data_IF_880708221711
#
_entry.id   IF_880708221711
#
_cell.length_a   1.000
_cell.length_b   1.000
_cell.length_c   1.000
_cell.angle_alpha   90.00
_cell.angle_beta   90.00
_cell.angle_gamma   90.00
#
_symmetry.space_group_name_H-M   'P 1'
#
loop_
_entity.id
_entity.type
_entity.pdbx_description
1 polymer ?
#
# COMPACT_ATOMS: atom_id res chain seq x y z
N UNK A 1 17.98 -39.41 -7.07
CA UNK A 1 17.77 -39.34 -8.73
C UNK A 1 16.87 -38.37 -8.93
N UNK A 2 15.61 -38.71 -8.32
CA UNK A 2 14.59 -37.85 -8.58
C UNK A 2 14.77 -36.33 -8.02
N UNK A 3 14.85 -36.34 -6.81
CA UNK A 3 15.03 -35.39 -6.07
C UNK A 3 15.82 -34.29 -6.57
N UNK A 4 17.53 -34.91 -7.64
CA UNK A 4 18.19 -33.86 -7.50
C UNK A 4 18.08 -33.37 -8.75
N UNK A 5 17.61 -33.88 -10.16
CA UNK A 5 16.21 -33.16 -10.84
C UNK A 5 15.72 -32.47 -10.68
N UNK A 6 14.97 -32.55 -9.59
CA UNK A 6 13.68 -31.36 -9.23
C UNK A 6 14.24 -30.04 -8.91
N UNK A 7 16.00 -30.20 -7.97
CA UNK A 7 16.13 -28.96 -7.55
C UNK A 7 16.63 -28.26 -8.48
N UNK A 8 17.48 -29.14 -9.23
CA UNK A 8 18.31 -28.71 -10.59
C UNK A 8 16.92 -27.89 -11.55
N UNK A 9 15.74 -28.32 -11.78
CA UNK A 9 14.93 -28.17 -13.03
C UNK A 9 14.26 -26.32 -12.00
N UNK A 10 14.30 -26.32 -11.04
CA UNK A 10 13.98 -25.66 -9.93
C UNK A 10 14.85 -24.17 -10.20
N UNK A 11 16.27 -24.67 -9.93
CA UNK A 11 16.74 -23.45 -10.41
C UNK A 11 16.70 -23.20 -11.79
N UNK A 12 16.69 -23.59 -12.39
CA UNK A 12 16.59 -23.18 -14.13
C UNK A 12 15.54 -22.49 -14.12
N UNK A 13 14.31 -22.47 -13.57
CA UNK A 13 13.41 -21.90 -13.57
C UNK A 13 13.44 -20.45 -12.63
N UNK A 14 14.10 -20.78 -11.44
CA UNK A 14 14.36 -19.48 -11.07
C UNK A 14 15.31 -18.13 -12.07
N UNK A 15 16.17 -19.29 -12.66
CA UNK A 15 17.10 -18.06 -13.62
C UNK A 15 16.51 -18.01 -15.00
N UNK A 16 15.20 -18.42 -15.13
CA UNK A 16 14.46 -18.11 -16.69
C UNK A 16 13.59 -16.53 -16.06
N UNK A 17 13.39 -16.07 -13.99
CA UNK A 17 12.51 -15.45 -13.78
C UNK A 17 13.03 -14.15 -14.08
N UNK A 18 14.44 -14.08 -14.37
CA UNK A 18 15.27 -12.62 -14.33
C UNK A 18 14.67 -11.74 -15.94
N UNK A 19 13.44 -11.33 -16.17
CA UNK A 19 13.27 -10.77 -17.28
C UNK A 19 14.28 -9.69 -17.33
N UNK A 20 14.93 -9.70 -18.29
CA UNK A 20 16.19 -8.81 -19.07
C UNK A 20 14.74 -7.88 -19.54
N UNK A 21 14.69 -7.16 -18.93
CA UNK A 21 13.95 -5.43 -19.73
C UNK A 21 14.16 -5.22 -20.82
N UNK A 22 14.16 -5.41 -22.20
CA UNK A 22 14.78 -4.67 -23.38
C UNK A 22 14.80 -3.23 -22.99
N UNK A 23 15.09 -2.50 -24.11
CA UNK A 23 15.78 -1.39 -23.77
C UNK A 23 14.19 -0.49 -24.34
N UNK A 24 13.58 -1.09 -25.45
CA UNK A 24 12.72 -0.91 -26.11
C UNK A 24 11.10 -1.31 -25.08
N UNK A 25 10.81 -2.23 -24.29
CA UNK A 25 10.22 -2.06 -23.38
C UNK A 25 9.96 -1.48 -22.00
N UNK A 26 11.33 -0.81 -21.76
CA UNK A 26 11.37 0.41 -21.12
C UNK A 26 10.88 1.27 -21.72
N UNK A 27 11.54 1.62 -22.69
CA UNK A 27 10.80 3.24 -24.05
C UNK A 27 9.21 2.97 -24.44
N UNK A 28 9.01 1.75 -24.21
CA UNK A 28 7.25 1.33 -24.57
C UNK A 28 6.42 1.96 -22.97
N UNK A 29 7.23 1.35 -22.26
CA UNK A 29 6.29 1.61 -20.66
C UNK A 29 6.73 3.37 -20.67
N UNK A 30 7.81 3.64 -20.42
CA UNK A 30 8.38 5.17 -20.64
C UNK A 30 7.01 6.26 -21.53
N UNK A 31 6.45 5.65 -22.70
CA UNK A 31 5.64 6.03 -23.49
C UNK A 31 4.40 6.50 -23.15
N UNK A 32 3.82 5.41 -22.15
CA UNK A 32 2.20 5.43 -21.20
C UNK A 32 2.59 7.00 -20.45
N UNK A 33 3.68 7.54 -20.05
CA UNK A 33 3.51 8.63 -19.54
C UNK A 33 3.42 9.92 -20.22
N UNK A 34 4.37 9.93 -21.11
CA UNK A 34 4.08 10.80 -22.30
C UNK A 34 2.67 11.30 -22.99
N UNK A 35 1.90 9.77 -23.33
CA UNK A 35 0.67 9.71 -23.40
C UNK A 35 -0.11 10.06 -22.23
N UNK A 36 -0.36 10.23 -21.10
CA UNK A 36 -0.96 10.56 -20.18
C UNK A 36 -0.59 11.86 -19.48
N UNK A 37 0.73 12.69 -20.05
CA UNK A 37 0.66 14.12 -20.03
C UNK A 37 0.12 14.73 -21.43
N UNK A 38 0.03 14.48 -22.54
CA UNK A 38 -0.38 14.66 -23.76
C UNK A 38 -2.23 14.54 -23.40
N UNK A 39 -2.78 13.85 -23.13
CA UNK A 39 -4.25 13.77 -22.32
C UNK A 39 -4.57 14.47 -21.46
N UNK A 40 -3.36 15.05 -20.35
CA UNK A 40 -3.38 16.27 -19.44
C UNK A 40 -3.75 17.29 -19.86
N UNK A 41 -2.88 17.60 -21.23
CA UNK A 41 -3.10 18.81 -21.97
C UNK A 41 -4.12 18.91 -22.78
N UNK A 42 -4.62 17.98 -23.95
CA UNK A 42 -5.52 18.05 -24.82
C UNK A 42 -7.32 18.36 -23.78
N UNK A 43 -7.28 17.61 -22.27
CA UNK A 43 -8.27 17.50 -21.79
C UNK A 43 -7.78 19.15 -20.74
N UNK A 44 -6.81 20.37 -21.04
CA UNK A 44 -6.82 21.05 -19.98
C UNK A 44 -7.37 20.96 -18.72
N UNK A 45 -5.99 19.52 -18.32
CA UNK A 45 -6.79 18.91 -16.81
C UNK A 45 -5.82 20.21 -15.61
N UNK A 46 -4.75 21.09 -16.34
CA UNK A 46 -4.21 21.40 -15.90
C UNK A 46 -3.03 20.50 -14.40
N UNK A 47 -2.76 19.43 -14.76
CA UNK A 47 -1.86 18.51 -13.72
C UNK A 47 -0.62 18.16 -14.34
N UNK A 48 -0.13 18.70 -15.48
CA UNK A 48 0.85 17.90 -15.96
C UNK A 48 2.06 18.29 -14.99
N UNK A 49 2.05 19.29 -14.82
CA UNK A 49 3.48 19.67 -13.41
C UNK A 49 3.20 18.55 -12.58
N UNK A 50 2.10 18.37 -11.96
CA UNK A 50 1.95 17.47 -11.11
C UNK A 50 2.62 16.34 -11.29
N UNK A 51 1.51 15.57 -12.63
CA UNK A 51 2.63 14.48 -13.15
C UNK A 51 3.84 14.23 -13.36
N UNK A 52 4.48 15.15 -13.66
CA UNK A 52 5.48 15.03 -14.39
C UNK A 52 6.57 15.00 -12.72
N UNK A 53 6.35 15.31 -12.20
CA UNK A 53 7.16 16.01 -10.37
C UNK A 53 6.81 14.31 -9.92
N UNK A 54 5.93 13.77 -9.96
CA UNK A 54 5.24 12.68 -9.26
C UNK A 54 5.74 11.41 -10.44
N UNK A 55 6.28 11.43 -11.56
CA UNK A 55 6.71 10.32 -12.29
C UNK A 55 8.32 10.63 -12.23
N UNK A 56 8.47 11.49 -12.32
CA UNK A 56 10.34 11.66 -11.67
C UNK A 56 10.63 11.68 -10.35
N UNK A 57 10.12 11.76 -9.93
CA UNK A 57 9.79 11.60 -7.85
C UNK A 57 9.78 9.98 -8.22
N UNK A 58 9.03 9.21 -8.49
CA UNK A 58 8.47 7.73 -8.33
C UNK A 58 9.94 6.86 -8.62
N UNK A 59 10.82 7.06 -10.50
CA UNK A 59 11.44 7.15 -10.99
C UNK A 59 12.79 7.01 -10.32
N UNK A 60 12.73 7.80 -9.48
CA UNK A 60 14.29 8.05 -8.22
C UNK A 60 14.04 7.16 -7.00
N UNK A 61 13.33 7.06 -6.66
CA UNK A 61 12.63 6.34 -5.95
C UNK A 61 13.05 4.86 -6.35
N UNK A 62 12.64 4.38 -6.81
CA UNK A 62 12.74 3.10 -7.48
C UNK A 62 13.91 2.85 -7.97
N UNK A 63 14.71 3.67 -8.04
CA UNK A 63 15.79 3.39 -8.56
C UNK A 63 16.61 3.06 -6.94
N UNK A 64 16.53 3.98 -6.53
CA UNK A 64 16.77 4.35 -4.57
C UNK A 64 16.79 2.88 -3.98
N UNK A 65 15.83 2.84 -4.18
CA UNK A 65 15.07 1.28 -3.67
C UNK A 65 15.83 -0.13 -4.14
N UNK A 66 15.66 0.06 -5.34
CA UNK A 66 16.43 -0.54 -6.56
C UNK A 66 17.95 -1.35 -5.95
N UNK A 67 18.86 -0.31 -5.88
CA UNK A 67 19.81 -0.21 -5.40
C UNK A 67 20.04 -0.53 -3.88
N UNK A 68 19.33 -0.06 -2.99
CA UNK A 68 19.07 -0.27 -1.39
C UNK A 68 19.21 -1.52 -0.99
N UNK A 69 18.05 -2.08 -2.19
CA UNK A 69 17.62 -3.90 -2.18
C UNK A 69 18.46 -4.80 -2.55
N UNK A 70 19.77 -4.65 -3.52
CA UNK A 70 21.11 -5.47 -4.04
C UNK A 70 21.76 -5.53 -2.82
N UNK A 71 22.20 -4.13 -2.17
CA UNK A 71 23.12 -4.08 -1.10
C UNK A 71 22.54 -5.06 0.38
N UNK A 72 21.06 -5.03 0.85
CA UNK A 72 19.96 -6.00 1.56
C UNK A 72 20.83 -7.49 1.71
N UNK A 73 19.62 -7.83 0.20
CA UNK A 73 20.19 -9.25 -0.32
C UNK A 73 21.35 -10.14 -0.23
N UNK A 74 22.75 -9.26 -0.99
CA UNK A 74 23.70 -10.10 -0.26
C UNK A 74 24.30 -9.87 1.02
N UNK A 75 23.87 -9.21 1.92
CA UNK A 75 24.49 -9.69 3.31
C UNK A 75 23.81 -10.79 3.96
N UNK A 76 24.81 -11.35 4.85
CA UNK A 76 24.42 -12.91 5.51
C UNK A 76 23.54 -13.04 6.56
N UNK A 77 22.50 -11.65 6.85
CA UNK A 77 21.82 -11.09 7.71
C UNK A 77 20.65 -10.31 6.59
N UNK A 78 20.39 -11.09 5.56
CA UNK A 78 19.39 -10.42 4.99
C UNK A 78 17.86 -9.98 5.08
N UNK A 79 17.36 -11.65 5.96
CA UNK A 79 16.19 -11.91 6.79
C UNK A 79 15.96 -10.55 7.84
N UNK A 80 17.34 -9.68 9.06
CA UNK A 80 17.40 -9.48 9.62
C UNK A 80 16.89 -7.33 9.03
N UNK A 81 17.79 -7.47 7.70
CA UNK A 81 17.38 -6.69 7.39
C UNK A 81 16.31 -6.36 6.60
N UNK A 82 15.82 -7.31 6.21
CA UNK A 82 14.56 -7.07 4.95
C UNK A 82 12.99 -6.89 6.34
N UNK A 83 13.06 -7.33 8.13
CA UNK A 83 12.48 -7.11 8.98
C UNK A 83 12.21 -5.51 8.90
N UNK A 84 13.56 -5.33 9.94
CA UNK A 84 13.94 -3.31 9.56
C UNK A 84 13.57 -2.59 8.48
N UNK A 85 13.63 -3.13 7.39
CA UNK A 85 12.98 -2.45 6.32
C UNK A 85 11.20 -2.43 6.43
N UNK A 86 10.68 -3.46 6.33
CA UNK A 86 9.57 -3.33 6.57
C UNK A 86 8.79 -2.71 7.76
N UNK A 87 9.21 -2.70 9.18
CA UNK A 87 9.56 -1.80 9.79
C UNK A 87 9.58 -0.20 9.77
N UNK A 88 10.38 0.00 8.87
CA UNK A 88 10.54 1.49 7.98
C UNK A 88 9.35 1.42 7.61
N UNK A 89 9.18 1.17 6.68
CA UNK A 89 8.32 1.28 5.76
C UNK A 89 6.74 1.02 6.28
N UNK A 90 6.04 0.43 7.68
CA UNK A 90 5.18 0.95 8.13
C UNK A 90 5.56 2.19 9.19
N UNK A 91 6.14 2.44 9.72
CA UNK A 91 6.27 3.61 10.04
C UNK A 91 6.19 5.18 9.07
N UNK A 92 6.91 5.05 7.63
CA UNK A 92 6.57 5.56 6.70
C UNK A 92 4.89 5.87 6.17
N UNK A 93 4.31 4.38 6.48
CA UNK A 93 3.14 4.10 6.22
C UNK A 93 1.77 5.22 7.19
N UNK A 94 2.46 5.31 8.64
CA UNK A 94 2.04 5.94 9.00
C UNK A 94 2.74 7.42 9.17
N UNK A 95 3.05 7.84 8.46
CA UNK A 95 3.49 8.77 8.70
C UNK A 95 2.47 9.57 7.64
N UNK A 96 2.61 9.05 6.14
CA UNK A 96 2.03 9.60 5.27
C UNK A 96 0.35 9.89 5.67
N UNK A 97 -0.28 8.67 6.38
CA UNK A 97 -1.46 8.76 6.68
C UNK A 97 -1.86 9.95 7.77
N UNK A 98 -0.55 10.36 9.00
CA UNK A 98 -0.88 11.35 9.77
C UNK A 98 -0.92 12.80 9.05
N UNK A 99 -0.10 12.73 7.86
CA UNK A 99 0.42 13.97 7.16
C UNK A 99 -1.33 14.03 5.90
N UNK A 100 -1.65 13.23 5.41
CA UNK A 100 -3.07 13.51 4.87
C UNK A 100 -3.92 13.43 5.52
N UNK A 101 -4.16 13.20 6.36
CA UNK A 101 -5.52 13.81 7.29
C UNK A 101 -4.76 14.35 9.16
N UNK A 102 -4.02 15.20 9.04
CA UNK A 102 -4.06 16.17 9.92
C UNK A 102 -4.89 16.50 11.36
N UNK A 103 -6.33 16.13 11.14
CA UNK A 103 -7.49 16.46 11.91
C UNK A 103 -7.91 15.84 13.35
N UNK A 104 -6.84 14.43 12.80
CA UNK A 104 -7.56 13.28 14.60
C UNK A 104 -6.32 12.92 15.05
N UNK A 105 -5.91 13.83 16.03
CA UNK A 105 -4.88 13.86 16.86
C UNK A 105 -4.61 12.33 17.41
N UNK A 106 -4.96 11.44 17.57
CA UNK A 106 -4.80 10.35 17.51
C UNK A 106 -4.38 8.68 16.54
N UNK A 107 -4.77 9.90 15.80
CA UNK A 107 -4.93 8.61 14.45
C UNK A 107 -2.85 7.84 14.07
N UNK A 108 -1.88 9.18 14.29
CA UNK A 108 -1.15 7.90 14.43
C UNK A 108 -0.47 6.77 14.39
N UNK A 109 -1.26 6.58 16.23
CA UNK A 109 -0.74 5.41 16.94
C UNK A 109 -1.57 4.30 16.49
N UNK A 110 -3.18 4.39 15.90
CA UNK A 110 -4.14 3.96 15.39
C UNK A 110 -3.58 3.28 14.03
N UNK A 111 -3.24 4.51 13.14
CA UNK A 111 -2.57 3.75 11.51
C UNK A 111 -1.78 3.23 11.97
N UNK A 112 -0.36 2.78 13.18
CA UNK A 112 0.48 2.19 13.27
C UNK A 112 -0.08 1.13 14.04
N UNK A 113 -1.10 0.98 14.46
CA UNK A 113 -1.13 -0.34 15.45
C UNK A 113 -2.18 -1.25 14.21
N UNK A 114 -2.99 -0.77 13.40
CA UNK A 114 -3.81 -1.32 12.33
C UNK A 114 -2.95 -1.93 11.19
N UNK A 115 -1.81 -1.07 10.71
CA UNK A 115 -0.99 -1.21 9.73
C UNK A 115 -0.09 -2.60 10.14
N UNK A 116 0.02 -2.50 11.45
CA UNK A 116 1.22 -3.79 12.19
C UNK A 116 0.50 -4.47 12.06
N UNK A 117 -0.78 -4.78 12.77
CA UNK A 117 -1.48 -5.99 12.69
C UNK A 117 -1.80 -6.55 11.59
N UNK A 118 -2.04 -5.53 10.71
CA UNK A 118 -2.29 -5.98 9.27
C UNK A 118 -1.23 -6.82 8.41
N UNK A 119 -0.28 -6.57 8.24
CA UNK A 119 1.16 -6.64 7.51
C UNK A 119 1.37 -8.35 8.37
N UNK A 120 1.11 -8.31 9.67
CA UNK A 120 1.25 -9.27 10.83
C UNK A 120 0.88 -10.71 10.99
N UNK A 121 -0.63 -10.07 10.24
CA UNK A 121 -1.22 -11.11 9.64
C UNK A 121 -1.57 -11.66 8.72
N UNK A 122 -0.83 -11.23 7.17
CA UNK A 122 -0.96 -11.45 6.04
C UNK A 122 0.12 -12.28 5.99
N UNK A 123 1.32 -11.45 6.70
CA UNK A 123 2.25 -12.35 6.50
C UNK A 123 2.55 -13.63 7.10
N UNK A 124 1.90 -13.86 8.66
CA UNK A 124 1.88 -15.19 9.33
C UNK A 124 1.37 -15.97 8.25
N UNK A 125 -0.12 -15.60 7.79
CA UNK A 125 -0.89 -16.77 6.58
C UNK A 125 -0.04 -17.29 5.90
N UNK A 126 0.15 -16.46 5.18
CA UNK A 126 1.04 -16.49 3.65
C UNK A 126 2.53 -17.20 4.32
N UNK A 127 3.25 -16.95 4.98
CA UNK A 127 4.42 -18.26 5.38
C UNK A 127 4.04 -19.31 6.42
N UNK A 128 2.94 -19.45 7.30
CA UNK A 128 2.58 -20.63 7.89
C UNK A 128 1.80 -21.21 7.15
N UNK A 129 1.27 -21.04 6.31
CA UNK A 129 0.49 -21.81 5.03
C UNK A 129 1.81 -22.43 4.15
N UNK A 130 2.81 -21.60 3.66
CA UNK A 130 3.60 -22.16 2.85
C UNK A 130 3.30 -21.77 1.47
N UNK A 131 2.40 -20.88 1.72
CA UNK A 131 2.02 -19.91 0.43
C UNK A 131 2.86 -19.74 -0.79
N UNK A 132 3.68 -19.09 -0.17
CA UNK A 132 5.11 -18.62 -0.63
C UNK A 132 6.22 -18.76 0.30
N UNK A 133 7.88 -19.47 -0.23
CA UNK A 133 8.76 -19.89 0.01
C UNK A 133 9.38 -18.21 1.49
N UNK A 134 9.71 -18.95 2.81
CA UNK A 134 10.25 -17.62 3.28
C UNK A 134 11.86 -17.68 3.00
N UNK A 135 11.81 -16.25 2.16
CA UNK A 135 12.86 -15.83 1.88
C UNK A 135 12.72 -14.31 2.15
N UNK A 136 14.06 -13.76 2.29
CA UNK A 136 14.17 -12.26 2.85
C UNK A 136 13.60 -11.32 1.53
N UNK A 137 13.54 -11.52 0.08
CA UNK A 137 12.67 -11.56 -0.80
C UNK A 137 11.24 -11.31 -0.75
N UNK A 138 10.88 -12.28 -0.31
CA UNK A 138 9.34 -12.29 -0.08
C UNK A 138 8.62 -11.67 0.62
N UNK A 139 9.78 -11.41 2.34
CA UNK A 139 9.20 -10.85 3.42
C UNK A 139 8.86 -9.40 2.91
N UNK A 140 9.75 -8.85 2.63
CA UNK A 140 10.06 -7.53 2.04
C UNK A 140 8.76 -7.25 0.81
N UNK A 141 8.19 -7.84 -0.20
CA UNK A 141 7.21 -7.93 -1.72
C UNK A 141 6.26 -8.30 -0.84
N UNK A 142 6.02 -9.16 0.05
CA UNK A 142 4.49 -9.56 0.61
C UNK A 142 4.00 -8.48 1.59
N UNK A 143 4.83 -7.87 2.27
CA UNK A 143 4.53 -6.76 3.37
C UNK A 143 4.42 -5.49 2.86
N UNK A 144 5.47 -5.46 1.56
CA UNK A 144 5.64 -4.17 0.55
C UNK A 144 3.63 -3.94 -0.11
N UNK A 145 3.33 -4.99 -0.49
CA UNK A 145 1.98 -5.27 -1.11
C UNK A 145 0.93 -4.67 -0.14
N UNK A 146 0.94 -5.87 0.73
CA UNK A 146 0.07 -5.37 1.98
C UNK A 146 -0.08 -3.66 2.53
N UNK A 147 1.14 -3.03 2.84
CA UNK A 147 1.22 -1.97 3.28
C UNK A 147 0.83 -1.03 2.39
N UNK A 148 1.20 -1.26 0.92
CA UNK A 148 0.93 -0.12 -0.21
C UNK A 148 -0.59 -0.36 -0.74
N UNK A 149 -1.14 -1.21 0.15
CA UNK A 149 -3.29 -1.34 -0.35
C UNK A 149 -3.32 -0.50 0.71
N UNK A 150 -3.06 -0.96 2.42
CA UNK A 150 -3.62 -0.52 3.60
C UNK A 150 -3.52 1.18 2.82
N UNK A 151 -2.50 1.64 2.73
CA UNK A 151 -2.28 2.92 2.88
C UNK A 151 -3.62 4.41 2.47
N UNK A 152 -4.04 3.68 0.94
CA UNK A 152 -4.92 4.73 0.28
C UNK A 152 -6.20 4.20 0.61
N UNK A 153 -6.37 2.89 1.43
CA UNK A 153 -7.53 2.47 1.91
C UNK A 153 -7.76 3.43 3.92
N UNK A 154 -7.25 3.16 3.76
CA UNK A 154 -7.08 3.98 5.17
C UNK A 154 -7.14 5.56 5.71
N UNK A 155 -6.51 6.27 4.16
CA UNK A 155 -6.58 7.38 3.76
C UNK A 155 -8.22 8.05 3.93
N UNK A 156 -8.57 7.14 2.84
CA UNK A 156 -9.69 7.00 2.20
C UNK A 156 -11.06 7.12 3.48
N UNK A 157 -10.83 6.06 4.64
CA UNK A 157 -11.82 5.63 5.40
C UNK A 157 -12.03 6.78 6.18
N UNK A 158 -10.80 7.48 6.99
CA UNK A 158 -10.61 8.85 7.56
C UNK A 158 -11.37 9.98 6.71
N UNK A 159 -10.98 10.18 5.32
CA UNK A 159 -11.63 11.28 4.97
C UNK A 159 -13.13 11.22 4.75
N UNK A 160 -13.67 9.94 4.09
CA UNK A 160 -14.83 9.53 4.47
C UNK A 160 -15.76 9.91 6.30
N UNK A 161 -14.93 9.29 6.93
CA UNK A 161 -15.90 9.80 8.48
C UNK A 161 -15.03 11.30 8.17
N UNK A 162 -14.69 12.11 8.73
CA UNK A 162 -14.48 13.58 8.36
C UNK A 162 -15.84 14.24 7.74
N UNK A 163 -15.98 13.50 6.18
CA UNK A 163 -16.54 14.40 5.60
C UNK A 163 -18.24 13.83 6.21
N UNK A 164 -18.84 12.64 6.50
CA UNK A 164 -20.12 12.37 7.07
C UNK A 164 -20.06 12.96 8.63
N UNK A 165 -19.11 13.29 9.18
CA UNK A 165 -19.10 13.84 10.62
C UNK A 165 -19.58 15.04 9.93
N UNK A 166 -19.25 15.77 9.34
CA UNK A 166 -19.14 17.25 9.12
C UNK A 166 -20.83 17.29 7.94
N UNK A 167 -21.17 16.55 6.87
CA UNK A 167 -22.23 17.03 6.56
C UNK A 167 -23.17 16.38 7.51
N UNK A 168 -23.54 15.31 8.44
CA UNK A 168 -24.17 15.06 9.28
C UNK A 168 -23.99 15.98 10.88
N UNK A 169 -23.20 16.31 11.04
CA UNK A 169 -23.26 17.42 12.18
C UNK A 169 -24.84 17.43 13.07
N UNK A 170 -25.54 18.17 12.18
CA UNK A 170 -26.71 18.52 13.50
C UNK A 170 -27.36 17.23 13.62
N UNK A 171 -27.43 16.25 12.94
CA UNK A 171 -27.78 14.74 13.69
C UNK A 171 -27.31 14.12 14.59
N UNK A 172 -25.87 14.61 14.57
CA UNK A 172 -24.73 13.90 15.69
C UNK A 172 -25.09 15.09 16.79
N UNK A 173 -25.23 16.40 16.43
CA UNK A 173 -25.55 17.20 17.93
C UNK A 173 -26.53 16.78 18.43
N UNK A 174 -27.98 16.50 17.76
CA UNK A 174 -29.13 16.38 18.01
C UNK A 174 -29.00 14.91 18.83
N UNK A 175 -28.44 14.01 18.07
CA UNK A 175 -28.12 12.43 18.97
C UNK A 175 -27.63 12.56 20.99
N UNK A 176 -26.71 13.88 20.74
CA UNK A 176 -25.95 13.80 22.06
C UNK A 176 -27.18 14.75 22.71
N UNK A 177 -28.19 15.75 22.04
CA UNK A 177 -28.89 16.61 23.21
C UNK A 177 -30.03 15.64 23.62
N UNK A 178 -30.07 14.76 22.90
CA UNK A 178 -30.95 13.26 23.52
C UNK A 178 -30.57 12.26 24.16
N UNK A 179 -29.27 12.97 24.81
CA UNK A 179 -28.31 11.93 25.94
C UNK A 179 -27.34 11.17 25.48
N UNK A 180 -27.17 11.22 24.48
CA UNK A 180 -26.18 10.23 23.69
C UNK A 180 -25.11 10.34 23.70
N UNK A 181 -24.08 9.26 23.92
CA UNK A 181 -22.98 9.21 24.73
C UNK A 181 -21.69 9.18 23.08
N UNK A 182 -20.72 9.22 23.18
CA UNK A 182 -19.75 8.60 21.96
C UNK A 182 -19.98 6.96 21.61
N UNK A 183 -20.30 6.48 22.49
CA UNK A 183 -20.46 4.90 22.01
C UNK A 183 -21.80 5.05 21.35
N UNK A 184 -22.84 5.42 21.58
CA UNK A 184 -24.19 5.72 20.41
C UNK A 184 -24.06 6.61 19.38
N UNK A 185 -23.00 7.54 19.26
CA UNK A 185 -22.27 7.89 18.10
C UNK A 185 -21.48 7.14 16.97
N UNK A 186 -20.85 6.54 17.62
CA UNK A 186 -19.89 5.16 16.79
C UNK A 186 -20.59 4.14 16.38
N UNK A 187 -21.67 3.71 17.12
CA UNK A 187 -22.51 2.72 16.90
C UNK A 187 -23.33 3.21 15.60
N UNK A 188 -23.69 4.29 15.72
CA UNK A 188 -24.64 5.13 14.40
C UNK A 188 -23.72 5.12 13.24
N UNK A 189 -22.76 5.70 13.44
CA UNK A 189 -21.45 5.89 12.11
C UNK A 189 -21.20 5.25 11.68
N UNK A 190 -20.26 4.30 12.39
CA UNK A 190 -18.91 2.98 12.07
C UNK A 190 -19.70 2.18 10.83
N UNK A 191 -20.56 1.70 11.09
CA UNK A 191 -21.42 0.60 10.28
C UNK A 191 -21.39 1.42 8.32
N UNK A 192 -21.47 2.61 8.63
CA UNK A 192 -21.83 2.78 7.00
C UNK A 192 -20.27 3.53 6.59
N UNK A 193 -19.45 4.05 7.51
CA UNK A 193 -18.21 4.24 7.49
C UNK A 193 -17.43 3.28 6.48
N UNK A 194 -17.34 1.88 7.50
CA UNK A 194 -16.77 0.76 7.14
C UNK A 194 -17.00 -0.14 5.90
N UNK A 195 -18.76 0.08 5.91
CA UNK A 195 -19.29 -0.34 4.81
C UNK A 195 -19.07 0.42 3.33
N UNK A 196 -18.75 1.71 3.11
CA UNK A 196 -18.46 2.92 2.13
C UNK A 196 -16.59 2.56 2.29
N UNK A 197 -16.08 1.87 3.10
CA UNK A 197 -14.19 2.24 3.00
C UNK A 197 -14.03 0.71 1.97
N UNK A 198 -14.94 -0.36 2.83
CA UNK A 198 -14.82 -2.03 2.24
C UNK A 198 -15.50 -1.86 0.44
N UNK A 199 -16.69 -1.40 0.33
CA UNK A 199 -16.98 -1.77 -0.98
C UNK A 199 -16.45 -0.72 -2.08
N UNK A 200 -15.74 0.62 -1.43
CA UNK A 200 -14.58 1.56 -2.55
C UNK A 200 -13.64 0.32 -3.01
N UNK A 201 -12.86 -0.66 -1.66
CA UNK A 201 -11.95 -1.63 -1.71
C UNK A 201 -11.97 -2.53 -2.86
N UNK A 202 -13.81 -2.82 -2.30
CA UNK A 202 -13.73 -4.19 -3.21
C UNK A 202 -14.19 -3.98 -4.80
N UNK A 203 -14.95 -2.50 -5.12
CA UNK A 203 -14.70 -2.25 -6.61
C UNK A 203 -13.63 -2.05 -6.86
N UNK A 204 -12.43 -1.70 -6.62
CA UNK A 204 -11.62 -1.09 -6.86
C UNK A 204 -10.70 -3.01 -7.18
N UNK A 205 -10.41 -3.58 -6.33
CA UNK A 205 -10.34 -5.05 -6.62
C UNK A 205 -10.64 -5.44 -7.92
N UNK A 206 -11.93 -5.30 -7.88
CA UNK A 206 -13.01 -5.56 -9.18
C UNK A 206 -12.62 -5.57 -10.61
N UNK A 207 -11.89 -4.42 -10.48
CA UNK A 207 -11.53 -3.63 -12.05
C UNK A 207 -10.20 -4.55 -12.35
N UNK A 208 -9.54 -5.13 -11.52
CA UNK A 208 -7.97 -5.99 -11.82
C UNK A 208 -8.56 -7.46 -12.46
N UNK A 209 -9.80 -7.53 -12.84
CA UNK A 209 -10.11 -8.74 -12.85
C UNK A 209 -10.58 -8.66 -14.48
#
# INVERSE_FOLDING_TARGET
MIFFSIAEKTDSLYDQQIVDISWLEFTLSLSLVVVTLLLSLLLRLHIQKSVFVASVRAALQLLAVGLLFTAIFDHKFAELWSWLWVTFMVLLATEIIRRRVPTVKRLPLVALVAITTSVAMVVSVVFLFSVIDYTSINIVVVSGITIGNIVPTAVLAVQQLNMQLTSRRLEAESLLALGGDKSILTKFFAPQIIKTAITTQIELSLIHI
#
